data_IF_058773107117
#
_entry.id   IF_058773107117
#
_cell.length_a   1.000
_cell.length_b   1.000
_cell.length_c   1.000
_cell.angle_alpha   90.00
_cell.angle_beta   90.00
_cell.angle_gamma   90.00
#
_symmetry.space_group_name_H-M   'P 1'
#
loop_
_entity.id
_entity.type
_entity.pdbx_description
1 polymer ?
#
# COMPACT_ATOMS: atom_id res chain seq x y z
N UNK A 1 -5.81 15.07 40.74
CA UNK A 1 -4.75 13.54 40.28
C UNK A 1 -5.86 13.12 39.75
N UNK A 2 -6.02 13.17 38.88
CA UNK A 2 -6.68 12.19 37.07
C UNK A 2 -5.84 11.53 36.48
N UNK A 3 -6.12 10.13 36.59
CA UNK A 3 -4.80 9.27 36.07
C UNK A 3 -5.17 9.22 34.59
N UNK A 4 -4.33 10.63 33.79
CA UNK A 4 -4.60 10.06 32.15
C UNK A 4 -4.18 8.39 31.70
N UNK A 5 -5.59 7.94 31.69
CA UNK A 5 -5.81 6.46 30.74
C UNK A 5 -4.95 6.98 29.40
N UNK A 6 -3.81 6.87 28.70
CA UNK A 6 -3.42 7.07 27.55
C UNK A 6 -3.57 5.42 26.91
N UNK A 7 -4.57 5.66 26.30
CA UNK A 7 -4.86 4.42 25.53
C UNK A 7 -3.49 3.86 24.76
N UNK A 8 -3.67 2.76 24.23
CA UNK A 8 -3.01 2.62 23.33
C UNK A 8 -3.34 3.15 21.52
N UNK A 9 -2.50 3.17 20.07
CA UNK A 9 -3.09 4.16 19.11
C UNK A 9 -4.56 3.28 18.27
N UNK A 10 -5.38 3.57 18.98
CA UNK A 10 -6.46 2.61 18.06
C UNK A 10 -7.41 3.89 17.20
N UNK A 11 -6.73 4.43 16.56
CA UNK A 11 -7.15 4.62 15.33
C UNK A 11 -8.19 3.84 14.26
N UNK A 12 -9.27 3.58 15.14
CA UNK A 12 -10.53 3.41 14.75
C UNK A 12 -11.57 2.82 15.95
N UNK A 13 -12.69 3.44 17.00
CA UNK A 13 -13.66 2.64 17.63
C UNK A 13 -14.29 1.83 17.15
N UNK A 14 -14.35 1.27 15.72
CA UNK A 14 -15.01 0.37 15.41
C UNK A 14 -14.19 -0.63 14.11
N UNK A 15 -12.77 -0.93 15.23
CA UNK A 15 -12.28 -2.02 14.36
C UNK A 15 -13.13 -2.97 14.49
N UNK A 16 -13.15 -4.09 13.69
CA UNK A 16 -14.27 -5.37 13.92
C UNK A 16 -13.31 -6.55 14.30
N UNK A 17 -11.85 -6.18 13.90
CA UNK A 17 -10.79 -7.13 14.72
C UNK A 17 -11.01 -6.87 16.38
N UNK A 18 -10.90 -5.87 16.86
CA UNK A 18 -10.68 -5.65 18.22
C UNK A 18 -11.51 -6.41 19.22
N UNK A 19 -12.74 -7.47 18.59
CA UNK A 19 -12.67 -8.64 19.19
C UNK A 19 -12.84 -9.63 18.79
N UNK A 20 -12.22 -9.96 17.46
CA UNK A 20 -11.92 -11.07 17.03
C UNK A 20 -11.13 -12.05 17.56
N UNK A 21 -11.64 -13.20 17.93
CA UNK A 21 -11.31 -14.86 18.92
C UNK A 21 -10.15 -14.97 17.76
N UNK A 22 -8.79 -14.80 17.94
CA UNK A 22 -7.82 -14.94 16.90
C UNK A 22 -7.83 -17.08 17.17
N UNK A 23 -8.14 -17.56 18.17
CA UNK A 23 -8.40 -19.06 17.87
C UNK A 23 -8.94 -19.65 16.75
N UNK A 24 -9.59 -18.68 16.03
CA UNK A 24 -10.51 -19.02 15.19
C UNK A 24 -9.64 -19.18 13.78
N UNK A 25 -8.98 -17.77 13.95
CA UNK A 25 -7.91 -17.61 12.41
C UNK A 25 -7.60 -18.87 12.18
N UNK A 26 -7.66 -19.09 10.72
CA UNK A 26 -6.64 -20.50 9.96
C UNK A 26 -6.01 -19.74 9.64
N UNK A 27 -4.37 -19.79 9.69
CA UNK A 27 -3.60 -19.15 9.45
C UNK A 27 -2.73 -19.69 7.69
N UNK A 28 -3.15 -20.67 7.09
CA UNK A 28 -2.68 -20.92 6.03
C UNK A 28 -3.59 -20.38 4.91
N UNK A 29 -5.12 -19.45 5.33
CA UNK A 29 -5.77 -19.15 4.66
C UNK A 29 -5.41 -17.11 4.67
N UNK A 30 -4.28 -17.14 5.23
CA UNK A 30 -4.00 -15.71 5.07
C UNK A 30 -2.41 -15.81 5.11
N UNK A 31 -1.72 -17.02 5.36
CA UNK A 31 -0.34 -16.87 5.32
C UNK A 31 0.06 -17.96 4.15
N UNK A 32 1.30 -17.47 3.14
CA UNK A 32 1.76 -18.12 1.91
C UNK A 32 2.23 -18.96 2.58
N UNK A 33 2.56 -20.31 1.83
CA UNK A 33 3.52 -21.53 2.38
C UNK A 33 5.01 -20.86 2.36
N UNK A 34 5.06 -19.77 2.24
CA UNK A 34 6.84 -19.61 2.05
C UNK A 34 6.73 -19.00 3.62
N UNK A 35 6.06 -18.13 3.43
CA UNK A 35 6.05 -17.45 4.93
C UNK A 35 5.83 -18.08 6.49
N UNK A 36 4.90 -19.40 6.06
CA UNK A 36 5.11 -20.48 7.16
C UNK A 36 6.37 -21.10 7.54
N UNK A 37 7.09 -21.21 6.33
CA UNK A 37 8.02 -21.53 6.60
C UNK A 37 9.10 -21.20 6.66
N UNK A 38 9.42 -19.56 6.58
CA UNK A 38 9.93 -18.62 7.37
C UNK A 38 9.77 -18.50 8.49
N UNK A 39 8.45 -18.31 9.26
CA UNK A 39 7.77 -18.01 10.39
C UNK A 39 8.63 -19.18 11.21
N UNK A 40 8.31 -20.63 10.63
CA UNK A 40 8.79 -22.26 11.20
C UNK A 40 10.70 -21.77 11.39
N UNK A 41 11.09 -21.43 10.47
CA UNK A 41 12.66 -21.35 11.02
C UNK A 41 13.18 -20.21 11.98
N UNK A 42 12.09 -19.38 12.22
CA UNK A 42 12.36 -17.93 12.93
C UNK A 42 12.00 -18.86 14.49
N UNK A 43 10.73 -19.24 15.02
CA UNK A 43 10.41 -20.21 16.11
C UNK A 43 11.26 -21.37 16.26
N UNK A 44 11.90 -22.04 15.49
CA UNK A 44 12.95 -22.90 15.52
C UNK A 44 14.00 -22.40 16.05
N UNK A 45 14.44 -21.09 15.61
CA UNK A 45 15.90 -20.34 16.17
C UNK A 45 15.99 -19.51 17.31
N UNK A 46 14.80 -19.48 18.03
CA UNK A 46 14.40 -18.78 19.27
C UNK A 46 13.83 -20.38 20.01
N UNK A 47 13.80 -21.40 19.68
CA UNK A 47 13.57 -22.29 20.65
C UNK A 47 15.20 -23.25 20.63
N UNK A 48 15.26 -23.56 22.06
CA UNK A 48 16.68 -23.91 22.14
C UNK A 48 15.97 -25.80 22.90
N UNK A 49 16.76 -26.61 23.04
CA UNK A 49 16.88 -27.79 23.76
C UNK A 49 16.66 -27.76 25.38
N UNK A 50 17.84 -26.55 25.90
CA UNK A 50 17.38 -26.40 27.23
C UNK A 50 16.33 -26.02 28.06
N UNK A 51 15.36 -25.34 27.06
CA UNK A 51 14.07 -24.38 27.18
C UNK A 51 12.83 -25.80 27.34
N UNK A 52 13.01 -26.69 26.58
CA UNK A 52 12.35 -27.85 26.18
C UNK A 52 12.52 -28.89 27.38
N UNK A 53 13.63 -28.63 28.38
CA UNK A 53 14.22 -29.96 29.05
C UNK A 53 12.64 -30.61 30.01
N UNK A 54 11.70 -29.87 30.10
CA UNK A 54 10.20 -30.55 30.47
C UNK A 54 9.36 -31.17 29.87
N UNK A 55 9.56 -31.06 28.18
CA UNK A 55 8.60 -31.26 27.29
C UNK A 55 8.84 -31.69 26.45
N UNK A 56 8.46 -32.87 25.39
CA UNK A 56 8.65 -33.85 24.11
C UNK A 56 8.68 -32.44 23.56
N UNK A 57 9.55 -32.80 22.37
CA UNK A 57 10.03 -32.03 21.05
C UNK A 57 8.67 -31.62 20.47
N UNK A 58 7.50 -32.71 19.65
CA UNK A 58 6.30 -32.15 19.25
C UNK A 58 5.81 -31.34 19.91
N UNK A 59 6.10 -30.75 21.24
CA UNK A 59 5.28 -29.69 21.91
C UNK A 59 5.95 -28.49 22.21
N UNK A 60 7.04 -28.29 21.27
CA UNK A 60 8.22 -26.90 21.77
C UNK A 60 7.26 -26.37 21.97
N UNK A 61 7.22 -24.77 23.13
CA UNK A 61 7.01 -23.99 23.14
C UNK A 61 7.59 -22.89 23.71
N UNK A 62 7.55 -21.90 23.31
CA UNK A 62 8.76 -20.25 23.82
C UNK A 62 7.90 -19.87 25.17
N UNK A 63 9.21 -20.08 26.01
CA UNK A 63 8.50 -19.40 27.34
C UNK A 63 8.76 -17.74 26.76
N UNK A 64 7.96 -16.89 27.71
CA UNK A 64 7.43 -15.33 27.67
C UNK A 64 8.71 -14.77 27.12
N UNK A 65 9.64 -14.92 27.30
CA UNK A 65 11.13 -13.79 27.54
C UNK A 65 11.64 -14.59 26.09
N UNK A 66 11.88 -15.57 25.37
CA UNK A 66 11.67 -15.48 23.73
C UNK A 66 10.45 -15.13 23.09
N UNK A 67 9.65 -15.57 23.37
CA UNK A 67 8.05 -14.99 22.60
C UNK A 67 8.29 -13.83 22.52
N UNK A 68 8.24 -12.93 23.64
CA UNK A 68 9.07 -11.42 23.21
C UNK A 68 10.10 -11.00 22.44
N UNK A 69 11.02 -11.90 22.89
CA UNK A 69 12.02 -11.66 21.60
C UNK A 69 11.96 -11.75 19.97
N UNK A 70 11.20 -13.00 19.89
CA UNK A 70 10.49 -13.31 18.99
C UNK A 70 9.63 -11.93 17.83
N UNK A 71 8.76 -11.66 18.68
CA UNK A 71 7.81 -10.44 18.47
C UNK A 71 8.84 -9.25 18.30
N UNK A 72 9.46 -8.98 19.12
CA UNK A 72 10.24 -7.67 19.16
C UNK A 72 11.26 -7.86 17.70
N UNK A 73 11.60 -8.96 16.70
CA UNK A 73 12.17 -8.93 15.61
C UNK A 73 11.32 -9.30 15.03
N UNK A 74 9.78 -9.29 14.97
CA UNK A 74 9.23 -9.07 13.96
C UNK A 74 8.35 -7.87 13.47
N UNK A 75 8.29 -7.41 14.73
CA UNK A 75 7.56 -5.99 14.97
C UNK A 75 8.67 -4.70 15.97
N UNK A 76 9.45 -4.61 15.46
CA UNK A 76 10.80 -3.39 15.70
C UNK A 76 9.87 -2.02 15.85
N UNK A 77 8.87 -1.61 15.89
CA UNK A 77 8.38 0.07 15.62
C UNK A 77 7.48 -0.57 17.46
N UNK A 78 7.01 -2.03 17.61
CA UNK A 78 6.37 -1.90 19.35
C UNK A 78 7.28 -1.33 20.00
N UNK A 79 6.80 -1.17 21.27
CA UNK A 79 7.59 -0.68 22.59
C UNK A 79 7.63 -2.03 23.44
N UNK A 80 8.30 -2.04 24.46
CA UNK A 80 8.58 -3.24 25.68
C UNK A 80 6.94 -3.78 26.32
N UNK A 81 6.14 -2.57 26.26
CA UNK A 81 5.23 -2.52 26.76
C UNK A 81 3.83 -3.28 25.61
N UNK A 82 3.62 -3.14 24.78
CA UNK A 82 2.94 -3.46 23.64
C UNK A 82 3.66 -5.00 23.45
N UNK A 83 4.72 -5.17 23.26
CA UNK A 83 5.15 -6.71 23.25
C UNK A 83 4.63 -7.60 24.22
N UNK A 84 4.83 -7.37 25.49
CA UNK A 84 4.16 -7.89 26.38
C UNK A 84 2.31 -8.02 26.48
N UNK A 85 1.61 -6.92 25.90
CA UNK A 85 0.39 -7.05 25.92
C UNK A 85 0.26 -7.70 24.91
N UNK A 86 0.71 -7.98 23.27
CA UNK A 86 0.91 -8.88 22.33
C UNK A 86 0.92 -10.54 23.28
N UNK A 87 1.94 -10.53 23.46
CA UNK A 87 2.21 -12.00 24.50
C UNK A 87 0.56 -12.51 25.41
N UNK A 88 0.60 -11.69 26.33
CA UNK A 88 -0.48 -11.47 27.16
C UNK A 88 -1.69 -12.05 26.20
N UNK A 89 -1.90 -11.41 25.09
CA UNK A 89 -2.98 -11.22 24.35
C UNK A 89 -3.31 -12.79 23.56
N UNK A 90 -2.13 -13.16 23.24
CA UNK A 90 -2.52 -14.67 22.28
C UNK A 90 -1.42 -15.55 22.98
N UNK A 91 -1.32 -15.49 24.36
CA UNK A 91 -1.19 -16.72 25.00
C UNK A 91 -2.91 -17.30 25.55
N UNK A 92 -3.52 -17.80 24.12
CA UNK A 92 -4.98 -18.03 24.68
C UNK A 92 -5.02 -18.90 25.96
N UNK A 93 -4.44 -20.26 25.24
CA UNK A 93 -4.26 -20.77 26.79
C UNK A 93 -4.51 -20.81 28.26
N UNK A 94 -3.00 -19.59 28.38
CA UNK A 94 -3.14 -18.98 29.40
C UNK A 94 -2.06 -19.74 29.88
N UNK A 95 -1.24 -20.58 29.28
CA UNK A 95 0.26 -21.28 29.84
C UNK A 95 1.41 -21.13 29.87
N UNK A 96 1.52 -19.62 29.96
CA UNK A 96 2.43 -18.81 29.64
C UNK A 96 3.54 -19.04 29.02
N UNK A 97 3.43 -19.28 27.76
CA UNK A 97 3.99 -20.11 26.80
C UNK A 97 3.58 -19.76 25.49
N UNK A 98 4.25 -19.40 24.46
CA UNK A 98 4.05 -19.43 23.29
C UNK A 98 4.25 -20.51 22.33
N UNK A 99 2.87 -21.48 21.98
CA UNK A 99 2.65 -22.59 21.08
C UNK A 99 3.21 -22.40 19.70
N UNK A 100 3.46 -22.85 18.46
CA UNK A 100 3.35 -22.82 16.95
C UNK A 100 2.50 -22.20 16.81
N UNK A 101 1.11 -22.86 16.86
CA UNK A 101 -0.22 -22.72 16.57
C UNK A 101 -0.55 -20.73 17.30
N UNK A 102 -0.11 -20.67 18.13
CA UNK A 102 -0.49 -19.19 18.59
C UNK A 102 0.25 -18.34 17.98
N UNK A 103 1.15 -18.64 17.51
CA UNK A 103 2.08 -17.72 16.92
C UNK A 103 1.99 -17.46 15.41
N UNK A 104 1.45 -18.56 14.46
CA UNK A 104 1.00 -18.80 13.38
C UNK A 104 -0.32 -17.76 13.81
N UNK A 105 -1.29 -18.17 13.99
CA UNK A 105 -2.77 -17.24 14.56
C UNK A 105 -2.62 -15.95 14.78
N UNK A 106 -1.62 -15.52 15.83
CA UNK A 106 -0.97 -13.98 16.03
C UNK A 106 -0.58 -13.41 14.75
N UNK A 107 0.24 -14.18 13.82
CA UNK A 107 0.95 -12.98 12.82
C UNK A 107 -0.19 -13.66 11.44
N UNK A 108 -1.36 -13.96 11.57
CA UNK A 108 -2.62 -13.83 10.77
C UNK A 108 -3.39 -12.98 11.27
N UNK A 109 -3.33 -12.31 12.12
CA UNK A 109 -3.95 -11.81 13.24
C UNK A 109 -3.46 -9.79 12.85
N UNK A 110 -2.27 -9.95 12.73
CA UNK A 110 -1.41 -8.81 12.62
C UNK A 110 -1.19 -8.21 11.02
N UNK A 111 -1.97 -9.34 10.14
CA UNK A 111 -1.31 -9.33 8.97
C UNK A 111 -3.02 -8.58 8.70
N UNK A 112 -4.02 -9.17 8.88
CA UNK A 112 -5.58 -8.27 8.86
C UNK A 112 -5.76 -7.55 9.44
N UNK A 113 -5.11 -6.93 10.85
CA UNK A 113 -5.28 -5.67 11.25
C UNK A 113 -4.67 -4.69 10.60
N UNK A 114 -3.57 -4.86 9.60
CA UNK A 114 -2.72 -3.93 8.83
C UNK A 114 -3.20 -3.63 7.84
N UNK A 115 -4.14 -4.67 7.36
CA UNK A 115 -4.75 -4.28 6.10
C UNK A 115 -6.03 -3.80 6.27
N UNK A 116 -7.04 -3.75 7.25
CA UNK A 116 -7.67 -3.01 7.92
C UNK A 116 -7.24 -1.64 8.34
N UNK A 117 -6.46 -1.21 8.58
CA UNK A 117 -5.60 -0.43 9.18
C UNK A 117 -5.43 0.87 7.47
N UNK A 118 -4.98 0.32 6.57
CA UNK A 118 -4.85 0.94 5.53
C UNK A 118 -6.33 0.72 4.87
N UNK A 119 -7.05 0.66 5.24
CA UNK A 119 -8.24 0.75 4.13
C UNK A 119 -8.74 2.13 4.10
N UNK A 120 -8.46 2.87 5.39
CA UNK A 120 -8.73 4.67 4.96
C UNK A 120 -8.25 5.51 4.43
N UNK A 121 -6.55 4.54 4.38
CA UNK A 121 -5.97 5.40 3.07
C UNK A 121 -6.36 5.02 2.00
N UNK A 122 -6.57 4.07 1.72
CA UNK A 122 -6.44 3.40 0.10
C UNK A 122 -8.05 3.89 -0.21
N UNK A 123 -9.02 3.86 1.20
CA UNK A 123 -10.13 4.81 0.29
C UNK A 123 -9.59 6.23 0.06
N UNK A 124 -9.21 6.84 1.09
CA UNK A 124 -8.59 8.69 0.37
C UNK A 124 -7.96 8.25 -1.05
N UNK A 125 -7.28 7.37 -1.69
CA UNK A 125 -6.28 7.52 -2.77
C UNK A 125 -7.23 6.82 -3.65
N UNK A 126 -8.21 5.95 -3.64
CA UNK A 126 -9.49 5.90 -4.42
C UNK A 126 -9.98 7.00 -5.00
N UNK A 127 -10.71 7.84 -3.73
CA UNK A 127 -11.33 9.44 -4.18
C UNK A 127 -10.88 10.02 -4.90
N UNK A 128 -9.32 10.37 -4.53
CA UNK A 128 -8.56 10.92 -5.26
C UNK A 128 -8.70 11.18 -6.81
N UNK A 129 -8.36 9.51 -7.48
CA UNK A 129 -8.17 8.78 -8.48
C UNK A 129 -10.16 9.00 -9.03
N UNK A 130 -10.93 8.84 -8.74
CA UNK A 130 -11.95 8.72 -8.48
C UNK A 130 -12.52 10.50 -9.00
N UNK A 131 -12.45 10.95 -9.80
CA UNK A 131 -12.61 12.68 -10.25
C UNK A 131 -14.07 12.92 -10.31
N UNK A 132 -14.90 11.90 -10.81
CA UNK A 132 -16.11 12.31 -11.07
C UNK A 132 -17.52 11.53 -10.39
N UNK A 133 -16.49 11.33 -9.02
CA UNK A 133 -17.14 10.77 -7.69
C UNK A 133 -18.30 9.73 -8.48
N UNK A 134 -18.26 8.87 -9.21
CA UNK A 134 -18.97 7.72 -9.54
C UNK A 134 -19.13 6.71 -9.15
N UNK A 135 -18.15 6.47 -8.15
CA UNK A 135 -17.46 5.11 -7.53
C UNK A 135 -16.51 4.16 -8.37
N UNK A 136 -16.31 4.55 -9.01
CA UNK A 136 -15.48 3.48 -10.91
C UNK A 136 -14.57 4.71 -11.15
N UNK A 137 -13.07 3.46 -10.96
CA UNK A 137 -12.19 3.82 -12.13
C UNK A 137 -11.87 3.33 -13.18
N UNK A 138 -12.16 3.68 -14.22
CA UNK A 138 -11.79 3.84 -15.35
C UNK A 138 -10.46 3.69 -15.39
N UNK A 139 -9.19 2.62 -15.60
CA UNK A 139 -8.06 2.21 -15.89
C UNK A 139 -7.42 3.32 -17.00
N UNK A 140 -8.12 3.59 -18.15
CA UNK A 140 -6.93 4.38 -18.93
C UNK A 140 -7.18 5.92 -18.36
N UNK A 141 -7.57 6.64 -17.97
CA UNK A 141 -7.82 7.76 -17.35
C UNK A 141 -7.41 7.60 -16.29
N UNK A 142 -6.87 7.21 -15.09
CA UNK A 142 -5.80 6.67 -14.35
C UNK A 142 -4.48 6.37 -14.15
N UNK A 143 -4.47 5.33 -15.33
CA UNK A 143 -3.04 5.01 -16.16
C UNK A 143 -2.88 6.98 -17.01
N UNK A 144 -3.75 7.23 -17.44
CA UNK A 144 -3.25 8.84 -18.33
C UNK A 144 -3.13 9.71 -17.76
N UNK A 145 -3.21 9.52 -15.94
CA UNK A 145 -2.86 10.75 -15.34
C UNK A 145 -1.46 10.50 -14.66
N UNK A 146 -1.40 9.06 -14.13
CA UNK A 146 -0.51 8.85 -13.79
C UNK A 146 1.29 9.15 -14.27
N UNK A 147 1.11 8.66 -15.69
CA UNK A 147 1.87 8.88 -17.09
C UNK A 147 2.57 10.43 -16.92
N UNK A 148 1.40 11.18 -16.91
CA UNK A 148 1.57 12.85 -16.48
C UNK A 148 2.31 13.45 -15.67
N UNK A 149 2.34 12.38 -14.41
CA UNK A 149 3.43 13.10 -13.13
C UNK A 149 4.63 12.92 -13.01
N UNK A 150 5.20 11.83 -14.11
CA UNK A 150 6.55 11.97 -13.64
C UNK A 150 6.96 10.97 -12.50
N UNK A 151 6.13 10.66 -11.67
CA UNK A 151 6.39 10.49 -9.95
C UNK A 151 7.38 9.08 -9.97
N UNK A 152 7.89 9.46 -9.09
CA UNK A 152 8.71 8.29 -7.92
C UNK A 152 6.97 7.40 -7.52
N UNK A 153 6.68 5.59 -7.86
CA UNK A 153 5.57 5.54 -7.20
C UNK A 153 4.44 4.99 -8.51
N UNK A 154 4.31 5.37 -9.30
CA UNK A 154 3.98 4.93 -10.60
C UNK A 154 3.96 4.14 -11.55
N UNK A 155 5.06 3.83 -10.99
CA UNK A 155 5.42 1.94 -11.73
C UNK A 155 4.26 0.57 -10.59
N UNK A 156 4.35 1.05 -9.31
CA UNK A 156 3.70 0.66 -8.51
C UNK A 156 2.00 0.66 -8.44
N UNK A 157 1.59 1.99 -8.79
CA UNK A 157 0.06 2.17 -9.01
C UNK A 157 -0.58 1.65 -10.27
N UNK A 158 0.61 1.90 -11.29
CA UNK A 158 0.34 1.44 -12.62
C UNK A 158 0.50 -0.70 -12.60
N UNK A 159 0.94 -0.95 -11.80
CA UNK A 159 1.14 -2.07 -11.36
C UNK A 159 -0.09 -2.36 -10.92
N UNK A 160 -0.94 -1.93 -9.47
CA UNK A 160 -2.36 -2.27 -9.22
C UNK A 160 -3.08 -2.27 -10.14
N UNK A 161 -3.38 -0.93 -10.80
CA UNK A 161 -4.21 -0.87 -11.86
C UNK A 161 -4.50 -1.64 -12.50
N UNK A 162 -3.29 -2.23 -13.30
CA UNK A 162 -3.22 -3.14 -14.53
C UNK A 162 -3.89 -4.67 -13.88
N UNK A 163 -3.30 -5.00 -12.46
CA UNK A 163 -3.79 -6.09 -11.95
C UNK A 163 -5.23 -5.97 -11.41
N UNK A 164 -6.00 -4.76 -11.03
CA UNK A 164 -7.41 -4.89 -10.96
C UNK A 164 -8.09 -4.95 -12.24
N UNK A 165 -7.87 -4.27 -12.68
CA UNK A 165 -8.51 -4.82 -14.27
C UNK A 165 -8.42 -6.18 -14.57
N UNK A 166 -7.35 -6.65 -14.34
CA UNK A 166 -7.43 -8.46 -15.21
C UNK A 166 -8.11 -8.94 -14.09
N UNK A 167 -8.24 -8.61 -12.74
CA UNK A 167 -9.28 -9.57 -11.62
C UNK A 167 -10.79 -9.34 -12.05
N UNK A 168 -11.13 -7.70 -12.54
CA UNK A 168 -12.66 -7.99 -13.09
C UNK A 168 -12.67 -9.11 -14.33
N UNK A 169 -11.63 -9.08 -15.02
CA UNK A 169 -12.26 -10.36 -16.42
C UNK A 169 -11.88 -11.26 -15.83
N UNK A 170 -11.59 -11.85 -14.46
CA UNK A 170 -11.51 -13.20 -14.21
C UNK A 170 -12.78 -13.62 -13.39
N UNK A 171 -13.65 -12.39 -13.13
CA UNK A 171 -15.20 -12.67 -12.54
C UNK A 171 -15.91 -13.54 -13.36
N UNK A 172 -15.87 -15.16 -12.85
CA UNK A 172 -16.84 -15.57 -13.12
C UNK A 172 -18.54 -14.93 -13.07
N UNK A 173 -19.22 -14.66 -14.65
CA UNK A 173 -21.07 -14.07 -14.39
C UNK A 173 -21.85 -13.83 -13.20
N UNK A 174 -21.09 -13.13 -12.42
CA UNK A 174 -22.49 -12.76 -11.31
C UNK A 174 -23.13 -12.01 -11.55
N UNK A 175 -24.30 -12.64 -11.61
CA UNK A 175 -25.66 -12.72 -12.39
C UNK A 175 -26.35 -11.42 -11.38
N UNK A 176 -25.53 -9.77 -10.93
CA UNK A 176 -26.02 -8.95 -10.14
C UNK A 176 -25.21 -7.81 -9.93
N UNK A 177 -24.37 -7.56 -11.05
CA UNK A 177 -23.60 -6.11 -11.27
C UNK A 177 -23.22 -6.26 -12.22
N UNK A 178 -23.62 -5.26 -13.87
CA UNK A 178 -22.62 -6.07 -15.10
C UNK A 178 -22.12 -4.60 -14.80
N UNK A 179 -20.60 -4.75 -14.15
CA UNK A 179 -19.47 -3.54 -14.52
C UNK A 179 -18.61 -4.22 -16.08
N UNK A 180 -18.52 -3.23 -16.98
CA UNK A 180 -17.97 -3.33 -17.98
C UNK A 180 -16.65 -3.27 -18.17
N UNK A 181 -15.84 -3.84 -18.69
CA UNK A 181 -14.65 -4.72 -18.61
C UNK A 181 -13.61 -3.15 -18.71
N UNK A 182 -12.96 -3.20 -17.60
CA UNK A 182 -12.10 -1.62 -17.18
C UNK A 182 -12.55 -0.91 -15.92
N UNK A 183 -14.12 -1.42 -15.46
CA UNK A 183 -14.69 -0.37 -14.62
C UNK A 183 -13.56 -1.29 -13.46
N UNK A 184 -13.04 -0.58 -12.23
CA UNK A 184 -12.46 -0.82 -10.96
C UNK A 184 -13.64 -0.06 -9.87
N UNK A 185 -14.25 -0.59 -8.82
CA UNK A 185 -14.69 -0.37 -8.02
C UNK A 185 -13.73 -0.48 -6.80
N UNK A 186 -14.27 0.36 -5.45
CA UNK A 186 -12.92 0.39 -4.49
C UNK A 186 -12.47 -1.24 -3.97
N UNK A 187 -13.81 -2.13 -3.84
CA UNK A 187 -13.90 -3.63 -3.26
C UNK A 187 -12.25 -3.98 -4.24
N UNK A 188 -12.30 -4.23 -5.82
CA UNK A 188 -11.73 -4.77 -6.63
C UNK A 188 -9.99 -3.86 -5.83
N UNK A 189 -9.62 -2.61 -6.04
CA UNK A 189 -8.46 -1.61 -5.66
C UNK A 189 -8.06 -2.21 -4.43
N UNK A 190 -9.16 -2.32 -3.14
CA UNK A 190 -8.17 -2.70 -1.93
C UNK A 190 -8.11 -4.26 -1.69
N UNK A 191 -8.47 -4.96 -2.39
CA UNK A 191 -8.51 -6.59 -2.65
C UNK A 191 -7.16 -6.42 -3.63
N UNK A 192 -6.58 -6.11 -4.87
CA UNK A 192 -6.16 -6.34 -5.53
C UNK A 192 -4.51 -5.58 -4.89
N UNK A 193 -4.91 -4.45 -4.09
CA UNK A 193 -2.94 -3.64 -3.15
C UNK A 193 -2.89 -4.83 -2.06
N UNK A 194 -4.01 -5.60 -1.52
CA UNK A 194 -3.63 -6.59 -0.32
C UNK A 194 -2.98 -7.78 -1.20
N UNK A 195 -3.41 -8.33 -2.58
CA UNK A 195 -2.91 -9.32 -3.08
C UNK A 195 -1.41 -8.70 -3.67
N UNK A 196 -1.67 -7.68 -4.01
CA UNK A 196 0.03 -7.51 -4.06
C UNK A 196 1.23 -7.33 -3.44
N UNK A 197 0.48 -6.72 -2.28
CA UNK A 197 1.30 -7.03 -0.61
C UNK A 197 1.76 -8.55 -0.36
N UNK A 198 0.72 -8.71 -0.39
CA UNK A 198 0.66 -10.61 0.32
C UNK A 198 1.75 -11.45 -0.54
N UNK A 199 1.72 -11.04 -2.28
CA UNK A 199 3.09 -11.53 -3.47
C UNK A 199 3.78 -11.09 -2.80
N UNK A 200 4.34 -9.93 -2.33
CA UNK A 200 5.54 -9.31 -2.06
C UNK A 200 5.72 -9.99 -1.33
N UNK A 201 5.24 -9.83 0.20
CA UNK A 201 5.48 -10.88 1.90
C UNK A 201 5.79 -11.90 0.93
N UNK A 202 5.27 -12.98 0.68
CA UNK A 202 5.75 -13.89 -0.19
C UNK A 202 6.87 -14.47 -0.75
N UNK A 203 7.38 -12.92 -1.88
CA UNK A 203 8.55 -12.62 -2.55
C UNK A 203 9.73 -12.58 -1.22
N UNK A 204 9.45 -11.63 -0.43
CA UNK A 204 10.39 -11.39 0.38
C UNK A 204 10.47 -12.53 1.64
N UNK A 205 9.70 -13.13 1.93
CA UNK A 205 9.58 -14.72 2.29
C UNK A 205 11.15 -15.63 1.80
N UNK A 206 10.51 -16.11 0.11
CA UNK A 206 11.15 -16.86 -0.55
C UNK A 206 12.52 -16.08 -0.57
N UNK A 207 12.75 -15.36 -0.76
CA UNK A 207 14.30 -14.78 -0.62
C UNK A 207 15.11 -14.80 0.60
N UNK A 208 14.52 -14.29 1.86
CA UNK A 208 14.89 -14.60 2.98
C UNK A 208 15.28 -16.50 3.38
N UNK A 209 14.07 -16.86 2.90
CA UNK A 209 14.88 -18.71 3.07
C UNK A 209 16.15 -18.82 2.44
N UNK A 210 16.08 -18.28 1.09
CA UNK A 210 17.56 -18.53 0.31
C UNK A 210 19.08 -17.66 1.68
N UNK A 211 18.35 -16.32 1.61
CA UNK A 211 19.58 -15.83 2.21
C UNK A 211 19.83 -16.92 3.64
N UNK A 212 19.01 -17.68 4.47
CA UNK A 212 18.91 -18.77 5.37
C UNK A 212 19.99 -19.56 4.52
N UNK A 213 19.40 -20.05 3.67
CA UNK A 213 20.03 -21.86 2.96
C UNK A 213 21.63 -21.09 2.68
N UNK A 214 21.97 -19.95 2.55
CA UNK A 214 23.12 -19.37 1.72
C UNK A 214 24.24 -19.22 2.56
N UNK A 215 23.74 -19.06 4.04
CA UNK A 215 24.63 -18.84 5.44
C UNK A 215 24.67 -19.98 5.76
N UNK A 216 23.79 -21.28 6.31
CA UNK A 216 24.69 -21.91 6.51
C UNK A 216 25.14 -22.90 5.53
N UNK A 217 25.12 -22.38 4.21
CA UNK A 217 26.34 -23.39 3.28
C UNK A 217 27.73 -23.00 3.68
N UNK A 218 27.60 -21.28 4.08
CA UNK A 218 29.11 -20.50 3.97
C UNK A 218 29.30 -20.81 5.51
N UNK A 219 28.96 -21.21 6.73
CA UNK A 219 29.33 -21.76 7.94
C UNK A 219 29.61 -23.10 7.50
N UNK A 220 29.09 -23.51 6.66
CA UNK A 220 30.02 -25.43 6.77
C UNK A 220 31.04 -25.23 5.79
N UNK A 221 31.21 -24.32 4.98
CA UNK A 221 32.31 -24.49 4.09
C UNK A 221 33.44 -23.42 5.12
N UNK A 222 33.01 -22.63 5.80
CA UNK A 222 34.02 -22.15 7.07
C UNK A 222 34.77 -23.68 8.02
N UNK A 223 33.99 -24.11 8.50
CA UNK A 223 34.00 -25.36 8.84
C UNK A 223 34.87 -26.18 8.53
N UNK A 224 34.74 -26.79 7.24
CA UNK A 224 35.50 -27.41 6.17
C UNK A 224 37.10 -26.85 5.96
N UNK A 225 36.75 -25.33 6.04
CA UNK A 225 38.40 -24.48 5.69
C UNK A 225 39.46 -25.09 6.99
N UNK A 226 38.77 -24.94 8.17
CA UNK A 226 39.34 -25.13 9.22
C UNK A 226 39.79 -26.61 9.27
N UNK A 227 38.96 -27.75 8.81
CA UNK A 227 39.34 -29.16 8.56
C UNK A 227 39.85 -29.17 7.36
N UNK A 228 40.11 -28.47 6.27
CA UNK A 228 41.22 -28.78 5.16
C UNK A 228 41.09 -27.82 4.36
N UNK A 229 42.62 -26.77 4.70
CA UNK A 229 42.68 -25.38 4.51
C UNK A 229 42.37 -25.74 2.66
N UNK A 230 43.35 -26.59 2.31
CA UNK A 230 43.73 -27.06 0.69
C UNK A 230 42.41 -26.71 -0.30
N UNK A 231 41.09 -27.21 0.45
CA UNK A 231 40.10 -27.88 -0.59
C UNK A 231 38.79 -27.07 -0.78
N UNK A 232 38.98 -25.51 -0.90
CA UNK A 232 37.43 -24.96 -0.80
C UNK A 232 38.27 -23.60 -1.46
N UNK A 233 38.14 -23.58 -3.07
CA UNK A 233 38.00 -22.32 -3.94
C UNK A 233 37.82 -21.12 -3.26
N UNK A 234 38.69 -19.92 -3.48
CA UNK A 234 37.90 -18.91 -3.05
C UNK A 234 36.98 -18.24 -3.73
N UNK A 235 37.00 -18.32 -4.35
CA UNK A 235 36.07 -17.64 -5.74
C UNK A 235 34.89 -18.20 -5.33
N UNK A 236 34.31 -19.30 -4.57
CA UNK A 236 33.54 -20.09 -4.40
C UNK A 236 32.56 -19.06 -3.32
N UNK A 237 33.68 -19.00 -1.77
CA UNK A 237 33.29 -18.38 -0.97
C UNK A 237 32.91 -16.88 -1.05
N UNK A 238 33.46 -16.33 -2.49
CA UNK A 238 33.19 -14.70 -2.39
C UNK A 238 31.55 -14.77 -2.86
N UNK A 239 31.61 -15.71 -3.93
CA UNK A 239 30.78 -15.86 -4.69
C UNK A 239 29.35 -15.89 -3.38
N UNK A 240 29.46 -16.73 -3.10
CA UNK A 240 28.14 -16.90 -1.63
C UNK A 240 27.85 -15.48 -1.10
N UNK A 241 29.15 -14.55 -0.57
CA UNK A 241 29.00 -13.66 0.07
C UNK A 241 28.10 -12.34 -0.81
N UNK A 242 28.48 -12.67 -1.77
CA UNK A 242 28.13 -11.66 -3.15
C UNK A 242 26.33 -11.78 -3.08
N UNK A 243 25.95 -13.12 -3.28
CA UNK A 243 24.62 -13.56 -3.39
C UNK A 243 24.02 -13.09 -1.95
N UNK A 244 24.64 -13.58 -0.95
CA UNK A 244 23.41 -12.92 0.59
C UNK A 244 23.83 -11.40 0.72
N UNK A 245 24.73 -10.67 -0.02
CA UNK A 245 24.46 -9.30 0.39
C UNK A 245 23.81 -8.54 -0.73
N UNK A 246 23.83 -9.57 -2.08
CA UNK A 246 22.51 -8.62 -3.30
C UNK A 246 21.40 -9.22 -2.56
N UNK A 247 20.76 -10.01 -2.18
CA UNK A 247 19.59 -10.39 -1.58
C UNK A 247 19.36 -9.64 -0.62
N UNK A 248 20.12 -9.48 0.79
CA UNK A 248 19.54 -9.00 1.63
C UNK A 248 19.17 -7.23 1.02
N UNK A 249 20.06 -6.92 0.26
CA UNK A 249 19.94 -5.47 -0.34
C UNK A 249 17.94 -5.49 -1.14
N UNK A 250 18.29 -6.65 -1.60
CA UNK A 250 16.65 -6.64 -2.56
C UNK A 250 15.64 -7.33 -1.46
N UNK A 251 15.42 -7.69 -0.30
CA UNK A 251 14.89 -7.60 0.69
C UNK A 251 14.26 -6.74 1.36
N UNK A 252 15.80 -5.78 1.82
CA UNK A 252 15.52 -4.42 1.81
C UNK A 252 14.76 -3.60 1.27
N UNK A 253 14.92 -3.50 0.22
CA UNK A 253 14.46 -2.68 -0.77
C UNK A 253 12.65 -3.15 -1.07
N UNK A 254 12.85 -4.30 -0.82
CA UNK A 254 11.28 -4.92 -1.14
C UNK A 254 10.25 -4.62 -0.13
N UNK A 255 10.80 -4.79 1.18
CA UNK A 255 10.63 -4.08 2.61
C UNK A 255 9.71 -3.14 2.43
N UNK A 256 10.67 -2.01 1.84
CA UNK A 256 10.29 -0.61 2.04
C UNK A 256 8.99 -0.26 0.37
N UNK A 257 8.77 -1.27 -0.36
CA UNK A 257 8.20 -1.06 -1.11
C UNK A 257 6.78 -1.29 -0.58
N UNK A 258 6.77 -2.09 0.63
CA UNK A 258 5.12 -2.66 0.87
C UNK A 258 4.57 -2.07 1.18
N UNK A 259 3.08 -1.57 0.76
CA UNK A 259 1.99 -0.48 0.92
C UNK A 259 1.40 -0.66 2.18
N UNK A 260 1.90 0.05 3.47
CA UNK A 260 1.20 -0.02 4.44
C UNK A 260 1.20 1.58 5.08
N UNK A 261 0.19 1.85 6.07
CA UNK A 261 0.27 2.98 6.73
C UNK A 261 1.83 3.70 7.09
N UNK A 262 2.85 2.77 7.60
CA UNK A 262 4.11 3.81 7.40
C UNK A 262 4.90 3.48 6.34
N UNK A 263 4.39 3.02 4.85
CA UNK A 263 5.37 3.52 3.94
C UNK A 263 3.99 3.90 2.88
N UNK A 264 3.93 4.87 3.17
CA UNK A 264 2.79 5.16 2.02
C UNK A 264 2.90 6.07 0.52
N UNK A 265 4.04 5.00 0.05
CA UNK A 265 4.49 5.70 -1.02
C UNK A 265 3.20 6.09 -2.40
N UNK A 266 2.17 5.36 -2.05
CA UNK A 266 0.90 5.77 -3.04
C UNK A 266 -0.36 7.35 -2.53
N UNK A 267 -0.06 7.14 -1.38
CA UNK A 267 -0.69 8.55 -0.57
C UNK A 267 0.45 9.74 -1.26
N UNK A 268 1.70 9.61 -1.11
CA UNK A 268 2.35 10.79 -1.64
C UNK A 268 2.94 10.97 -3.13
N UNK A 269 2.12 9.96 -3.70
CA UNK A 269 2.04 9.88 -5.16
C UNK A 269 0.51 10.62 -5.14
N UNK A 270 -0.48 10.27 -4.81
CA UNK A 270 -1.82 11.53 -4.57
C UNK A 270 -1.84 12.29 -4.30
N UNK A 271 -0.91 12.61 -3.28
CA UNK A 271 -0.75 13.87 -2.89
C UNK A 271 -0.38 15.20 -3.85
N UNK A 272 0.59 14.05 -4.59
CA UNK A 272 1.54 15.51 -5.70
C UNK A 272 -0.02 15.60 -7.15
N UNK A 273 -0.51 14.44 -7.44
CA UNK A 273 -1.40 14.28 -8.47
C UNK A 273 -2.51 15.44 -7.86
N UNK A 274 -2.87 15.39 -6.52
CA UNK A 274 -3.76 16.74 -5.68
C UNK A 274 -3.00 17.83 -6.03
N UNK A 275 -2.37 18.17 -5.94
CA UNK A 275 -0.93 19.33 -5.99
C UNK A 275 -1.42 19.80 -7.33
N UNK A 276 -1.15 19.13 -8.15
CA UNK A 276 -1.54 19.24 -9.85
C UNK A 276 -2.41 19.89 -10.26
N UNK A 277 -3.56 19.16 -9.83
CA UNK A 277 -4.99 19.23 -10.38
C UNK A 277 -5.27 20.75 -9.40
N UNK A 278 -5.06 20.56 -8.01
CA UNK A 278 -5.17 21.94 -7.56
C UNK A 278 -4.81 23.74 -8.53
N UNK A 279 -3.74 23.63 -8.76
CA UNK A 279 -2.36 24.19 -9.31
C UNK A 279 -3.25 24.44 -10.84
N UNK A 280 -4.06 23.54 -12.01
CA UNK A 280 -4.44 23.91 -12.75
C UNK A 280 -6.04 24.27 -12.94
N UNK A 281 -6.89 23.72 -11.68
CA UNK A 281 -8.13 24.55 -11.44
C UNK A 281 -7.97 25.38 -11.23
N UNK A 282 -6.74 26.07 -10.20
CA UNK A 282 -7.00 27.86 -9.76
C UNK A 282 -6.48 28.59 -10.92
N UNK A 283 -5.53 28.05 -12.23
CA UNK A 283 -5.24 28.65 -13.90
C UNK A 283 -6.48 28.87 -14.05
N UNK A 284 -7.13 27.83 -14.42
CA UNK A 284 -8.58 27.76 -15.04
C UNK A 284 -9.88 29.18 -14.41
N UNK A 285 -9.52 29.20 -13.09
CA UNK A 285 -10.71 29.74 -11.88
C UNK A 285 -9.53 31.24 -12.36
N UNK A 286 -8.98 31.62 -12.28
CA UNK A 286 -8.26 32.59 -13.01
C UNK A 286 -8.16 33.36 -14.38
N UNK A 287 -8.12 32.17 -15.38
CA UNK A 287 -8.61 32.34 -16.56
C UNK A 287 -10.08 32.90 -16.76
N UNK A 288 -11.07 32.05 -16.55
CA UNK A 288 -12.49 31.88 -16.33
C UNK A 288 -12.77 33.38 -15.62
N UNK A 289 -12.22 33.64 -14.34
CA UNK A 289 -12.31 35.22 -13.94
C UNK A 289 -11.69 36.26 -14.65
N UNK A 290 -11.01 36.41 -15.41
CA UNK A 290 -10.18 36.80 -16.37
C UNK A 290 -11.03 37.73 -17.63
N UNK A 291 -11.70 36.54 -17.84
CA UNK A 291 -12.62 36.56 -19.35
C UNK A 291 -13.57 36.92 -19.03
N UNK A 292 -14.41 36.87 -17.74
CA UNK A 292 -15.65 37.32 -17.18
C UNK A 292 -15.49 38.96 -16.78
N UNK A 293 -13.93 39.58 -16.45
CA UNK A 293 -13.70 40.46 -16.61
C UNK A 293 -13.63 41.34 -17.63
N UNK A 294 -12.94 41.08 -18.82
CA UNK A 294 -13.14 41.38 -20.07
C UNK A 294 -14.69 41.01 -20.86
N UNK A 295 -15.29 40.15 -20.45
CA UNK A 295 -16.49 40.44 -20.72
C UNK A 295 -17.84 41.36 -19.96
N UNK A 296 -17.15 41.50 -19.04
CA UNK A 296 -18.46 42.93 -18.10
C UNK A 296 -17.65 44.22 -18.21
N UNK A 297 -16.66 44.49 -18.44
CA UNK A 297 -15.93 45.96 -18.85
C UNK A 297 -15.98 45.69 -20.35
N UNK A 298 -16.07 47.01 -20.95
CA UNK A 298 -16.28 47.35 -22.65
C UNK A 298 -15.35 46.87 -22.92
N UNK A 299 -15.29 45.86 -23.84
CA UNK A 299 -14.15 45.39 -24.91
C UNK A 299 -13.69 46.23 -25.02
N UNK A 300 -13.87 47.21 -25.86
CA UNK A 300 -12.98 48.06 -26.40
C UNK A 300 -12.21 49.02 -25.29
N UNK A 301 -12.32 49.40 -23.87
CA UNK A 301 -11.48 49.58 -23.09
C UNK A 301 -10.31 48.67 -23.14
N UNK A 302 -10.88 47.52 -22.64
CA UNK A 302 -9.64 46.38 -22.62
C UNK A 302 -8.02 46.35 -23.65
N UNK A 303 -8.88 46.69 -25.17
CA UNK A 303 -8.34 46.08 -26.09
C UNK A 303 -7.35 47.65 -26.31
N UNK A 304 -7.78 48.83 -26.01
CA UNK A 304 -7.06 50.04 -25.89
C UNK A 304 -6.04 50.37 -25.19
N UNK A 305 -6.21 48.97 -23.54
CA UNK A 305 -5.32 48.92 -22.56
C UNK A 305 -3.92 48.75 -23.21
N UNK A 306 -4.72 47.63 -24.06
CA UNK A 306 -3.72 46.78 -24.10
C UNK A 306 -2.55 46.80 -25.60
N UNK A 307 -3.22 47.81 -26.82
CA UNK A 307 -2.92 48.32 -27.56
C UNK A 307 -1.91 49.41 -26.76
N UNK A 308 -2.30 50.28 -25.76
CA UNK A 308 -1.39 51.16 -25.45
C UNK A 308 -0.13 51.16 -24.35
N UNK A 309 0.01 49.78 -24.12
CA UNK A 309 1.20 48.82 -23.27
C UNK A 309 2.20 48.22 -24.37
N UNK A 310 1.52 48.60 -25.86
CA UNK A 310 2.44 47.80 -26.83
C UNK A 310 2.52 47.15 -27.20
N UNK A 311 1.23 45.85 -26.86
CA UNK A 311 1.38 44.53 -26.98
C UNK A 311 0.28 44.32 -28.24
N UNK A 312 1.13 44.06 -29.79
CA UNK A 312 0.26 44.11 -30.60
C UNK A 312 -0.83 42.37 -30.63
N UNK A 313 -2.21 42.28 -30.36
CA UNK A 313 -3.34 41.13 -29.89
C UNK A 313 -3.83 41.17 -31.25
N UNK A 314 -3.37 40.18 -32.57
CA UNK A 314 -3.99 40.06 -33.62
C UNK A 314 -5.14 39.01 -32.93
N UNK A 315 -6.46 39.09 -32.26
CA UNK A 315 -7.11 38.50 -32.12
C UNK A 315 -8.24 37.86 -33.77
N UNK A 316 -8.45 36.74 -33.88
CA UNK A 316 -8.97 36.00 -35.28
C UNK A 316 -10.44 36.29 -34.89
N UNK A 317 -11.25 36.97 -35.79
CA UNK A 317 -12.73 37.43 -35.79
C UNK A 317 -13.22 36.03 -35.43
N UNK A 318 -12.73 35.31 -35.28
CA UNK A 318 -13.31 33.72 -35.05
C UNK A 318 -13.42 33.64 -33.60
N UNK A 319 -12.89 34.40 -32.75
CA UNK A 319 -12.97 34.76 -31.32
C UNK A 319 -13.76 35.34 -30.79
N UNK A 320 -14.69 36.18 -31.74
CA UNK A 320 -15.67 37.37 -31.59
C UNK A 320 -17.28 36.74 -32.14
N UNK A 321 -17.18 35.13 -31.94
CA UNK A 321 -18.26 34.31 -32.05
C UNK A 321 -19.37 34.89 -31.99
N UNK A 322 -20.00 35.82 -32.35
CA UNK A 322 -21.80 35.85 -32.12
C UNK A 322 -22.25 34.64 -32.22
N UNK A 323 -23.41 34.44 -31.43
CA UNK A 323 -23.79 33.30 -30.88
C UNK A 323 -24.40 32.49 -32.21
N UNK A 324 -24.47 31.09 -32.80
CA UNK A 324 -24.97 30.92 -34.26
C UNK A 324 -26.54 31.15 -34.08
N UNK A 325 -26.67 31.45 -35.46
CA UNK A 325 -28.01 32.01 -36.05
C UNK A 325 -29.25 31.17 -35.07
N UNK A 326 -29.41 29.43 -35.04
CA UNK A 326 -30.34 28.57 -34.56
C UNK A 326 -30.24 29.27 -32.84
N UNK A 327 -29.47 29.94 -32.29
CA UNK A 327 -29.73 30.30 -30.62
C UNK A 327 -30.75 31.87 -30.72
N UNK A 328 -30.47 32.15 -31.60
CA UNK A 328 -31.39 33.73 -31.78
C UNK A 328 -33.17 33.34 -31.84
N UNK A 329 -33.51 32.06 -32.33
CA UNK A 329 -35.33 32.06 -32.44
C UNK A 329 -35.72 31.70 -30.91
N UNK A 330 -35.21 31.38 -30.03
CA UNK A 330 -35.65 30.74 -28.71
C UNK A 330 -35.80 32.17 -27.66
N UNK A 331 -35.13 33.19 -27.85
CA UNK A 331 -34.92 34.28 -26.90
C UNK A 331 -36.39 35.10 -27.00
N UNK A 332 -36.89 35.27 -28.05
CA UNK A 332 -38.21 35.80 -28.41
C UNK A 332 -39.30 35.74 -28.00
N UNK A 333 -39.53 34.41 -27.71
CA UNK A 333 -40.62 33.65 -27.54
C UNK A 333 -40.74 33.99 -25.39
N UNK A 334 -39.78 34.22 -25.30
CA UNK A 334 -39.55 34.23 -23.81
C UNK A 334 -40.40 35.58 -22.95
N UNK A 335 -40.12 36.73 -23.67
CA UNK A 335 -40.23 37.97 -23.01
C UNK A 335 -41.66 38.73 -23.59
N UNK A 336 -42.85 37.44 -23.18
CA UNK A 336 -44.13 38.27 -23.20
C UNK A 336 -44.48 36.93 -22.39
N UNK A 337 -44.50 36.73 -20.95
CA UNK A 337 -45.27 36.79 -19.77
C UNK A 337 -44.57 37.08 -18.93
N UNK A 338 -45.12 37.57 -17.50
CA UNK A 338 -44.39 38.29 -16.42
C UNK A 338 -43.66 39.44 -16.14
#
# INVERSE_FOLDING_TARGET
MEDLQHRPPSANPASALENLDVSTIVPESVLSPEEIRLLKHKFANCNTAADNMRVRAPLARLPAARACKLFREDYPSLSEWEIQAVFNKYDVNGDGHLSWKEYLQTRAYYRMLLEESTQMELQRIFSILDTDADGILLAHDVLHRIEQTGLHGVGMLKQVITQAVEATKVGEKSRQYYHREGEITFEHFSATIHDVNRKMEQGIATKTLRVIDLQLEQQQQQIQRLRKPSSVPDHKAEALRIEIEVLTHEIRRMKKELITDNNNALGEACEKLMATYENEQHVYECLNNFITHCNLRDATLFRYNLEREGKRVNILNSMLLAPPENLKVNILSLSRYS
#
